data_IF_438627778628
#
_entry.id   IF_438627778628
#
_cell.length_a   1.000
_cell.length_b   1.000
_cell.length_c   1.000
_cell.angle_alpha   90.00
_cell.angle_beta   90.00
_cell.angle_gamma   90.00
#
_symmetry.space_group_name_H-M   'P 1'
#
loop_
_entity.id
_entity.type
_entity.pdbx_description
1 polymer ?
#
# COMPACT_ATOMS: atom_id res chain seq x y z
N UNK A 1 7.77 -2.02 -0.76
CA UNK A 1 7.92 -3.28 -0.85
C UNK A 1 9.54 -3.62 -0.42
N UNK A 2 10.13 -4.92 -0.44
CA UNK A 2 11.05 -5.15 0.38
C UNK A 2 12.02 -4.36 -1.15
N UNK A 3 13.56 -4.21 -0.86
CA UNK A 3 14.34 -3.33 -2.06
C UNK A 3 15.85 -3.80 -1.32
N UNK A 4 16.62 -3.65 -2.63
CA UNK A 4 17.55 -3.95 -2.57
C UNK A 4 18.45 -2.37 -2.79
N UNK A 5 18.70 -1.92 -1.67
CA UNK A 5 19.41 -0.42 -2.10
C UNK A 5 20.80 -0.15 -2.55
N UNK A 6 21.60 -1.48 -2.45
CA UNK A 6 22.74 -1.38 -2.99
C UNK A 6 22.80 -1.53 -4.58
N UNK A 7 21.46 -1.86 -5.15
CA UNK A 7 21.22 -1.95 -6.74
C UNK A 7 20.59 -1.05 -7.18
N UNK A 8 20.95 0.08 -7.69
CA UNK A 8 20.19 1.45 -8.02
C UNK A 8 20.28 1.45 -9.84
N UNK A 9 19.39 1.98 -10.37
CA UNK A 9 19.28 2.76 -11.50
C UNK A 9 18.40 4.26 -11.40
N UNK A 10 19.24 5.34 -12.80
CA UNK A 10 18.53 6.63 -13.15
C UNK A 10 17.87 6.18 -14.39
N UNK A 11 16.39 6.76 -14.70
CA UNK A 11 15.91 6.82 -15.71
C UNK A 11 15.00 8.13 -15.83
N UNK A 12 15.26 9.07 -16.84
CA UNK A 12 14.23 10.19 -16.96
C UNK A 12 14.82 10.93 -15.53
N UNK A 13 15.78 10.86 -14.74
CA UNK A 13 16.02 12.02 -13.76
C UNK A 13 15.60 10.85 -12.61
N UNK A 14 15.09 9.73 -12.65
CA UNK A 14 15.09 9.62 -11.03
C UNK A 14 15.13 8.43 -10.79
N UNK A 15 15.88 7.84 -9.94
CA UNK A 15 16.47 7.14 -9.16
C UNK A 15 15.67 6.00 -8.64
N UNK A 16 16.05 4.99 -8.63
CA UNK A 16 14.95 3.14 -8.66
C UNK A 16 15.77 2.32 -7.72
N UNK A 17 15.53 1.65 -6.98
CA UNK A 17 16.30 0.54 -6.46
C UNK A 17 15.61 -0.56 -6.94
N UNK A 18 16.21 -2.09 -7.20
CA UNK A 18 15.93 -3.02 -7.20
C UNK A 18 15.11 -3.39 -6.36
N UNK A 19 13.86 -4.27 -7.09
CA UNK A 19 13.02 -4.97 -5.77
C UNK A 19 13.40 -5.98 -5.70
N UNK A 20 13.30 -6.46 -4.00
CA UNK A 20 13.48 -7.70 -3.46
C UNK A 20 12.49 -8.13 -3.20
N UNK A 21 11.44 -8.75 -3.74
CA UNK A 21 10.24 -9.48 -3.73
C UNK A 21 10.28 -10.87 -3.90
N UNK A 22 10.15 -11.75 -3.51
CA UNK A 22 10.56 -13.46 -3.39
C UNK A 22 9.32 -13.99 -4.54
N UNK A 23 10.24 -14.38 -5.44
CA UNK A 23 9.06 -14.70 -6.68
C UNK A 23 8.55 -13.73 -7.41
N UNK A 24 9.19 -12.74 -7.26
CA UNK A 24 8.67 -11.75 -8.20
C UNK A 24 10.36 -10.63 -8.98
N UNK A 25 10.02 -10.95 -10.01
CA UNK A 25 11.20 -10.66 -11.14
C UNK A 25 11.21 -9.22 -11.81
N UNK A 26 9.92 -9.27 -12.35
CA UNK A 26 9.03 -8.35 -13.50
C UNK A 26 7.99 -7.51 -12.96
N UNK A 27 7.61 -6.73 -13.39
CA UNK A 27 6.15 -6.05 -13.61
C UNK A 27 5.16 -6.88 -13.96
N UNK A 28 5.15 -7.63 -14.66
CA UNK A 28 3.86 -8.98 -14.76
C UNK A 28 4.09 -9.61 -13.64
N UNK A 29 4.92 -10.04 -13.18
CA UNK A 29 4.97 -10.66 -11.34
C UNK A 29 4.55 -9.85 -10.66
N UNK A 30 4.94 -8.49 -10.59
CA UNK A 30 4.09 -8.13 -9.63
C UNK A 30 2.34 -8.09 -9.71
N UNK A 31 1.72 -7.87 -11.05
CA UNK A 31 0.59 -7.54 -11.29
C UNK A 31 0.16 -8.85 -11.08
N UNK A 32 0.77 -10.13 -11.43
CA UNK A 32 -0.09 -11.02 -11.03
C UNK A 32 0.52 -11.33 -9.49
N UNK A 33 0.84 -11.44 -8.95
CA UNK A 33 0.70 -11.36 -6.87
C UNK A 33 -0.07 -10.51 -6.57
N UNK A 34 0.03 -9.10 -7.44
CA UNK A 34 -1.18 -8.36 -6.42
C UNK A 34 -2.86 -8.82 -7.44
N UNK A 35 -2.96 -9.74 -8.21
CA UNK A 35 -4.17 -9.92 -8.28
C UNK A 35 -4.65 -11.13 -7.59
N UNK A 36 -3.55 -11.95 -6.43
CA UNK A 36 -4.30 -12.66 -5.32
C UNK A 36 -5.35 -12.05 -4.39
N UNK A 37 -4.31 -10.96 -4.31
CA UNK A 37 -5.37 -10.04 -3.03
C UNK A 37 -5.92 -9.19 -3.53
N UNK A 38 -6.23 -8.75 -4.66
CA UNK A 38 -6.83 -6.94 -5.56
C UNK A 38 -7.53 -7.26 -6.25
N UNK A 39 -8.61 -6.79 -6.71
CA UNK A 39 -9.13 -6.99 -8.07
C UNK A 39 -8.13 -6.24 -9.56
N UNK A 40 -8.18 -6.99 -10.52
CA UNK A 40 -7.66 -6.44 -11.52
C UNK A 40 -7.71 -5.05 -11.87
N UNK A 41 -9.08 -3.94 -11.69
CA UNK A 41 -8.75 -2.79 -11.38
C UNK A 41 -7.95 -1.88 -10.39
N UNK A 42 -8.27 -2.68 -9.13
CA UNK A 42 -7.31 -1.82 -8.65
C UNK A 42 -5.44 -1.97 -8.45
N UNK A 43 -5.15 -3.47 -9.20
CA UNK A 43 -4.25 -3.49 -9.52
C UNK A 43 -3.47 -2.19 -10.59
N UNK A 44 -4.33 -2.58 -11.15
CA UNK A 44 -4.11 -1.00 -12.55
C UNK A 44 -4.18 0.12 -12.32
N UNK A 45 -4.78 0.71 -11.19
CA UNK A 45 -4.69 1.73 -10.97
C UNK A 45 -3.14 1.93 -9.96
N UNK A 46 -2.90 0.91 -9.49
CA UNK A 46 -1.64 0.69 -8.66
C UNK A 46 -0.57 0.71 -9.35
N UNK A 47 -0.35 0.07 -9.90
CA UNK A 47 0.70 0.01 -11.62
C UNK A 47 0.87 1.16 -12.42
N UNK A 48 -0.35 1.60 -13.13
CA UNK A 48 -0.92 2.42 -13.94
C UNK A 48 -0.45 3.57 -13.46
N UNK A 49 -0.09 4.36 -12.34
CA UNK A 49 0.46 5.90 -11.83
C UNK A 49 1.38 6.82 -13.17
N UNK A 50 0.57 7.66 -13.21
CA UNK A 50 1.74 8.70 -14.12
C UNK A 50 3.28 8.86 -13.63
N UNK A 51 3.50 8.77 -12.29
CA UNK A 51 4.35 8.05 -11.47
C UNK A 51 5.75 7.62 -12.17
N UNK A 52 5.29 6.42 -12.83
CA UNK A 52 5.93 5.23 -13.28
C UNK A 52 6.43 4.25 -12.04
N UNK A 53 5.92 4.08 -10.86
CA UNK A 53 6.55 4.05 -9.87
C UNK A 53 7.36 2.82 -9.90
N UNK A 54 6.99 2.01 -10.38
CA UNK A 54 7.19 0.62 -10.55
C UNK A 54 7.75 0.28 -12.32
N UNK A 55 8.53 0.01 -12.45
CA UNK A 55 9.14 -0.34 -13.95
C UNK A 55 9.77 -1.45 -14.23
N UNK A 56 10.15 -1.87 -15.39
CA UNK A 56 11.32 -3.23 -15.74
C UNK A 56 12.46 -2.16 -16.64
N UNK A 57 13.83 -2.90 -15.77
CA UNK A 57 14.57 -2.25 -16.49
C UNK A 57 15.70 -3.27 -16.36
N UNK A 58 16.44 -3.73 -17.60
CA UNK A 58 17.33 -4.29 -17.93
C UNK A 58 16.46 -5.95 -17.91
N UNK A 59 15.09 -5.89 -18.12
CA UNK A 59 14.44 -7.58 -17.52
C UNK A 59 14.34 -7.72 -15.90
N UNK A 60 14.53 -6.78 -15.02
CA UNK A 60 14.08 -6.70 -13.53
C UNK A 60 13.23 -5.56 -13.23
N UNK A 61 12.33 -5.94 -11.66
CA UNK A 61 11.81 -5.04 -11.63
C UNK A 61 11.96 -4.12 -10.44
N UNK A 62 12.17 -2.70 -10.68
CA UNK A 62 12.78 -1.52 -9.97
C UNK A 62 11.55 -0.53 -9.27
N UNK A 63 11.86 -0.17 -8.51
CA UNK A 63 10.61 0.98 -8.06
C UNK A 63 11.54 2.35 -7.44
N UNK A 64 10.82 3.52 -7.89
CA UNK A 64 11.32 4.57 -7.32
C UNK A 64 11.63 4.61 -5.89
N UNK A 65 12.94 5.55 -5.66
CA UNK A 65 13.53 5.62 -4.74
C UNK A 65 12.53 6.95 -3.89
N UNK A 66 11.69 7.22 -4.12
CA UNK A 66 10.86 8.03 -3.57
C UNK A 66 9.60 8.03 -2.14
N UNK A 67 10.52 7.84 -1.18
CA UNK A 67 9.98 7.40 0.21
C UNK A 67 8.73 8.33 0.22
N UNK A 68 7.59 7.24 0.67
CA UNK A 68 6.45 7.47 1.27
C UNK A 68 6.39 8.42 2.51
N UNK A 69 6.87 9.05 3.68
CA UNK A 69 6.69 9.47 4.33
C UNK A 69 5.58 8.81 5.64
N UNK A 70 5.61 8.58 6.52
CA UNK A 70 4.73 7.89 7.21
C UNK A 70 3.82 9.08 7.57
N UNK A 71 2.74 9.07 7.87
CA UNK A 71 1.57 9.85 8.13
C UNK A 71 1.30 10.09 10.13
N UNK A 72 1.97 10.99 10.37
CA UNK A 72 2.66 11.30 11.79
C UNK A 72 1.06 11.34 12.40
N UNK A 73 0.36 12.35 11.88
CA UNK A 73 -1.08 13.08 12.47
C UNK A 73 -1.93 11.36 12.83
N UNK A 74 -1.43 10.03 12.51
CA UNK A 74 -2.43 9.07 12.55
C UNK A 74 -1.55 7.94 13.86
N UNK A 75 -2.66 7.59 14.71
CA UNK A 75 -1.50 6.66 15.61
C UNK A 75 -2.50 5.71 15.82
N UNK A 76 -2.61 4.67 16.89
CA UNK A 76 -2.81 3.41 16.41
C UNK A 76 -4.30 3.10 16.43
N UNK A 77 -4.31 1.44 15.45
CA UNK A 77 -5.91 1.38 15.32
C UNK A 77 -6.33 0.33 15.33
N UNK A 78 -7.65 -0.13 14.92
CA UNK A 78 -8.39 -1.51 15.38
C UNK A 78 -8.93 -1.78 14.26
N UNK A 79 -9.20 -3.37 14.08
CA UNK A 79 -9.84 -3.48 12.87
C UNK A 79 -11.05 -4.51 12.87
N UNK A 80 -12.20 -4.22 12.15
CA UNK A 80 -13.19 -5.17 12.41
C UNK A 80 -13.38 -5.69 10.92
N UNK A 81 -14.28 -6.69 10.51
CA UNK A 81 -14.93 -7.31 9.73
C UNK A 81 -16.02 -7.82 9.77
N UNK A 82 -16.68 -7.57 8.64
CA UNK A 82 -18.60 -8.15 8.64
C UNK A 82 -18.06 -8.69 7.31
N UNK A 83 -19.01 -9.86 7.32
CA UNK A 83 -19.29 -10.40 5.81
C UNK A 83 -21.00 -10.99 6.17
N UNK A 84 -21.24 -10.97 4.48
CA UNK A 84 -22.30 -11.41 3.86
C UNK A 84 -22.25 -12.62 3.15
N UNK A 85 -22.25 -13.26 3.21
CA UNK A 85 -22.18 -14.27 2.13
C UNK A 85 -20.48 -14.30 1.99
N UNK A 86 -19.86 -14.38 0.41
CA UNK A 86 -19.19 -14.10 0.18
C UNK A 86 -18.64 -12.62 -0.21
N UNK A 87 -19.34 -11.49 0.17
CA UNK A 87 -18.99 -10.08 0.54
C UNK A 87 -18.75 -9.64 1.87
N UNK A 88 -17.59 -9.04 1.94
CA UNK A 88 -17.26 -8.07 3.55
C UNK A 88 -16.80 -7.01 2.86
N UNK A 89 -16.61 -6.55 4.36
CA UNK A 89 -15.79 -5.11 4.39
C UNK A 89 -15.06 -5.07 6.07
N UNK A 90 -13.34 -4.46 5.51
CA UNK A 90 -12.77 -4.16 6.43
C UNK A 90 -13.26 -3.20 7.22
N UNK A 91 -13.29 -2.63 8.44
CA UNK A 91 -13.26 -1.78 8.57
C UNK A 91 -12.12 -1.15 9.72
N UNK A 92 -11.08 -0.40 9.31
CA UNK A 92 -9.94 0.52 10.28
C UNK A 92 -10.34 1.63 10.55
N UNK A 93 -10.40 1.39 12.22
CA UNK A 93 -10.43 2.80 13.25
C UNK A 93 -9.18 3.31 13.62
N UNK A 94 -9.01 4.35 13.30
CA UNK A 94 -7.35 4.81 13.37
C UNK A 94 -7.53 6.03 14.15
N UNK A 95 -7.36 6.28 14.87
CA UNK A 95 -6.79 7.15 16.18
C UNK A 95 -6.00 8.55 15.74
N UNK A 96 -6.99 10.02 15.62
CA UNK A 96 -6.27 11.16 14.89
C UNK A 96 -5.39 11.47 16.03
N UNK A 97 -3.96 12.18 16.10
CA UNK A 97 -3.25 12.66 16.70
C UNK A 97 -3.32 13.91 16.08
N UNK A 98 -2.64 15.10 17.58
CA UNK A 98 -2.46 16.92 16.75
C UNK A 98 -1.14 16.68 17.92
N UNK A 99 -0.77 17.73 17.00
CA UNK A 99 0.58 18.40 17.79
C UNK A 99 0.40 19.15 18.78
N UNK A 100 1.08 19.00 19.55
CA UNK A 100 0.98 19.75 21.26
C UNK A 100 2.86 20.11 21.54
N UNK A 101 2.46 21.81 21.15
CA UNK A 101 3.78 22.25 20.72
C UNK A 101 4.19 22.90 22.86
N UNK A 102 3.30 22.50 23.47
CA UNK A 102 3.95 22.18 25.04
C UNK A 102 4.31 21.30 25.12
N UNK A 103 3.97 20.12 25.19
CA UNK A 103 4.60 18.91 24.94
C UNK A 103 5.77 18.54 23.96
N UNK A 104 5.93 18.88 23.18
CA UNK A 104 6.49 18.90 21.73
C UNK A 104 6.42 17.45 21.12
N UNK A 105 5.31 16.79 21.73
CA UNK A 105 5.34 15.97 21.02
C UNK A 105 3.36 15.47 19.86
N UNK A 106 3.09 14.41 19.35
CA UNK A 106 1.86 14.08 18.99
C UNK A 106 0.89 13.71 20.12
N UNK A 107 -0.15 14.24 20.12
CA UNK A 107 -0.90 13.45 21.15
C UNK A 107 -2.45 13.16 20.40
N UNK A 108 -3.20 12.54 21.42
CA UNK A 108 -4.29 11.73 21.09
C UNK A 108 -5.30 12.73 21.33
N UNK A 109 -6.19 13.14 20.10
CA UNK A 109 -7.48 14.18 19.91
C UNK A 109 -8.52 13.70 20.42
N UNK A 110 -8.72 12.34 21.09
CA UNK A 110 -9.99 11.16 21.47
C UNK A 110 -10.45 11.50 20.35
N UNK A 111 -10.24 11.38 18.70
CA UNK A 111 -11.10 11.49 17.41
C UNK A 111 -10.47 10.38 16.93
N UNK A 112 -11.23 9.62 16.11
CA UNK A 112 -10.97 8.22 15.22
C UNK A 112 -11.75 8.82 13.71
N UNK A 113 -10.96 8.51 12.94
CA UNK A 113 -11.42 8.52 11.78
C UNK A 113 -11.71 6.48 11.07
N UNK A 114 -12.35 6.22 10.11
CA UNK A 114 -12.60 5.24 9.86
C UNK A 114 -12.43 4.70 8.28
N UNK A 115 -12.23 3.80 7.84
CA UNK A 115 -11.47 3.35 6.26
C UNK A 115 -11.97 2.07 6.39
N UNK A 116 -13.00 2.20 4.95
CA UNK A 116 -13.65 1.12 4.76
C UNK A 116 -12.43 0.03 3.57
N UNK A 117 -12.55 -0.83 3.65
CA UNK A 117 -11.57 -2.25 2.65
C UNK A 117 -13.07 -3.22 2.31
N UNK A 118 -13.88 -2.50 1.24
CA UNK A 118 -14.34 -4.12 0.40
C UNK A 118 -13.58 -4.85 -0.01
N UNK A 119 -14.66 -6.55 0.02
CA UNK A 119 -13.81 -7.57 -0.37
C UNK A 119 -14.73 -8.46 -0.81
N UNK A 120 -14.33 -9.45 -1.37
CA UNK A 120 -15.15 -10.66 -1.85
C UNK A 120 -14.02 -11.74 -1.72
N UNK A 121 -14.94 -12.89 -0.90
CA UNK A 121 -13.73 -14.18 -0.76
C UNK A 121 -13.73 -14.56 -2.17
N UNK A 122 -13.22 -15.06 -2.20
CA UNK A 122 -12.69 -15.93 -3.45
C UNK A 122 -11.21 -17.20 -2.95
N UNK A 123 -12.23 -18.76 -3.42
CA UNK A 123 -11.20 -19.77 -3.04
C UNK A 123 -10.54 -19.48 -1.18
N UNK A 124 -11.46 -19.24 -0.30
CA UNK A 124 -11.54 -19.08 0.69
C UNK A 124 -10.68 -17.57 1.24
N UNK A 125 -10.01 -16.55 0.35
CA UNK A 125 -9.38 -15.49 0.88
C UNK A 125 -10.11 -14.32 0.55
N UNK A 126 -9.40 -13.23 1.12
CA UNK A 126 -10.02 -12.03 0.51
C UNK A 126 -9.40 -11.66 -1.10
N UNK A 127 -9.72 -10.92 -1.09
CA UNK A 127 -10.07 -10.13 -2.86
C UNK A 127 -10.63 -8.43 -2.13
N UNK A 128 -9.60 -7.52 -2.52
CA UNK A 128 -9.90 -6.04 -1.86
C UNK A 128 -10.73 -5.27 -3.44
N UNK A 129 -11.29 -4.62 -3.49
CA UNK A 129 -11.88 -3.82 -4.03
C UNK A 129 -11.42 -2.08 -4.27
N UNK A 130 -10.72 -2.05 -2.98
CA UNK A 130 -10.52 -0.98 -2.25
C UNK A 130 -10.02 -1.18 -1.59
N UNK A 131 -8.89 -0.18 -1.55
CA UNK A 131 -7.97 0.05 -0.30
C UNK A 131 -7.30 1.02 -0.02
N UNK A 132 -8.02 1.86 1.10
CA UNK A 132 -7.67 3.41 1.37
C UNK A 132 -6.49 3.71 1.97
N UNK A 133 -5.92 2.98 2.72
CA UNK A 133 -4.24 2.68 3.28
C UNK A 133 -3.91 3.98 3.94
N UNK A 134 -4.27 4.85 5.01
CA UNK A 134 -4.06 6.47 5.06
C UNK A 134 -3.08 6.47 5.56
N UNK A 135 -2.11 5.53 5.79
CA UNK A 135 -1.11 5.70 6.31
C UNK A 135 0.57 5.66 5.26
#
# INVERSE_FOLDING_TARGET
>A
PPMDYNVTAEVDGNLYDLADIKGVETLEGLRALLLRYVTPELADEWLGSTEQRYRDIDGRLYVMSAGRGGNESLGGYTCTAALDGDSGVLTQTVTLLAWDDTAQAWADTGKTEAYEYPFTLVDGHAVFSAFPCPY
#
